data_IF_155298741948
#
_entry.id   IF_155298741948
#
_cell.length_a   1.000
_cell.length_b   1.000
_cell.length_c   1.000
_cell.angle_alpha   90.00
_cell.angle_beta   90.00
_cell.angle_gamma   90.00
#
_symmetry.space_group_name_H-M   'P 1'
#
loop_
_entity.id
_entity.type
_entity.pdbx_description
1 polymer ?
#
# COMPACT_ATOMS: atom_id res chain seq x y z
N UNK A 1 -21.61 -61.92 33.47
CA UNK A 1 -20.41 -61.55 33.14
C UNK A 1 -20.53 -60.67 31.24
N UNK A 2 -20.46 -59.58 31.74
CA UNK A 2 -20.71 -58.72 30.17
C UNK A 2 -20.54 -59.07 28.85
N UNK A 3 -20.80 -59.78 27.92
CA UNK A 3 -20.09 -59.73 26.61
C UNK A 3 -19.38 -58.92 26.10
N UNK A 4 -17.79 -59.75 25.38
CA UNK A 4 -16.93 -58.93 25.24
C UNK A 4 -17.58 -57.77 24.35
N UNK A 5 -18.33 -58.11 23.70
CA UNK A 5 -18.81 -57.29 22.40
C UNK A 5 -19.93 -55.70 23.09
N UNK A 6 -20.07 -55.54 24.16
CA UNK A 6 -20.35 -54.83 24.95
C UNK A 6 -19.60 -53.94 25.40
N UNK A 7 -17.90 -54.09 26.04
CA UNK A 7 -17.15 -53.45 26.21
C UNK A 7 -16.62 -52.76 24.75
N UNK A 8 -16.15 -53.62 24.02
CA UNK A 8 -15.91 -52.90 22.69
C UNK A 8 -16.87 -51.45 22.42
N UNK A 9 -18.25 -51.80 22.14
CA UNK A 9 -18.92 -50.77 21.83
C UNK A 9 -18.96 -49.14 22.81
N UNK A 10 -18.95 -49.76 24.17
CA UNK A 10 -18.63 -49.12 25.35
C UNK A 10 -17.07 -47.94 24.72
N UNK A 11 -16.10 -48.71 24.73
CA UNK A 11 -14.77 -48.19 24.30
C UNK A 11 -14.71 -47.03 23.29
N UNK A 12 -15.57 -47.57 22.21
CA UNK A 12 -15.75 -46.72 21.33
C UNK A 12 -16.67 -45.44 20.78
N UNK A 13 -17.72 -45.73 21.61
CA UNK A 13 -18.32 -44.29 22.26
C UNK A 13 -17.59 -44.05 23.29
N UNK A 14 -16.49 -44.10 24.14
CA UNK A 14 -15.78 -43.16 25.16
C UNK A 14 -15.02 -42.44 24.37
N UNK A 15 -14.17 -43.11 22.98
CA UNK A 15 -13.27 -42.27 22.36
C UNK A 15 -14.02 -41.26 21.40
N UNK A 16 -15.42 -42.11 20.56
CA UNK A 16 -16.44 -40.35 19.95
C UNK A 16 -16.33 -39.56 21.25
N UNK A 17 -17.14 -39.76 22.24
CA UNK A 17 -17.29 -38.57 23.06
C UNK A 17 -15.61 -37.77 23.39
N UNK A 18 -14.38 -38.38 23.36
CA UNK A 18 -13.36 -37.50 23.56
C UNK A 18 -12.74 -37.06 22.38
N UNK A 19 -13.31 -37.63 20.94
CA UNK A 19 -12.55 -36.81 19.81
C UNK A 19 -13.78 -35.94 19.32
N UNK A 20 -15.09 -35.65 20.19
CA UNK A 20 -15.76 -34.63 19.86
C UNK A 20 -16.01 -33.70 20.53
N UNK A 21 -15.26 -33.56 21.89
CA UNK A 21 -14.91 -32.67 22.84
C UNK A 21 -13.72 -31.81 22.13
N UNK A 22 -12.53 -32.66 21.66
CA UNK A 22 -11.18 -32.25 21.32
C UNK A 22 -11.58 -31.21 20.13
N UNK A 23 -12.45 -31.72 19.47
CA UNK A 23 -12.64 -30.95 17.61
C UNK A 23 -13.91 -29.79 18.41
N UNK A 24 -14.42 -29.91 19.78
CA UNK A 24 -15.14 -28.75 20.05
C UNK A 24 -14.17 -27.39 20.61
N UNK A 25 -13.17 -28.19 21.43
CA UNK A 25 -11.93 -27.28 21.99
C UNK A 25 -11.64 -26.35 20.87
N UNK A 26 -11.00 -27.54 19.69
CA UNK A 26 -10.18 -26.59 18.35
C UNK A 26 -11.10 -25.98 17.31
N UNK A 27 -12.13 -25.99 17.68
CA UNK A 27 -13.06 -24.87 17.05
C UNK A 27 -13.46 -23.40 17.65
N UNK A 28 -13.36 -24.12 19.40
CA UNK A 28 -13.41 -22.62 20.27
C UNK A 28 -11.75 -21.93 19.81
N UNK A 29 -11.01 -22.29 19.90
CA UNK A 29 -9.25 -21.78 19.70
C UNK A 29 -9.30 -21.28 18.18
N UNK A 30 -9.94 -21.99 17.18
CA UNK A 30 -10.02 -21.02 15.76
C UNK A 30 -10.79 -20.01 15.95
N UNK A 31 -12.12 -20.11 16.59
CA UNK A 31 -12.90 -18.93 16.56
C UNK A 31 -12.11 -17.90 17.53
N UNK A 32 -10.94 -18.10 18.80
CA UNK A 32 -10.48 -17.03 19.44
C UNK A 32 -9.44 -16.77 19.08
N UNK A 33 -8.81 -17.29 17.71
CA UNK A 33 -7.11 -16.95 17.28
C UNK A 33 -7.12 -16.03 16.48
N UNK A 34 -6.91 -15.01 17.17
CA UNK A 34 -6.04 -13.70 17.32
C UNK A 34 -4.62 -13.36 16.24
N UNK A 35 -4.33 -14.92 16.56
CA UNK A 35 -2.67 -15.03 15.78
C UNK A 35 -2.61 -14.72 14.47
N UNK A 36 -1.27 -15.06 14.07
CA UNK A 36 -1.28 -15.03 12.39
C UNK A 36 -1.61 -16.58 11.31
N UNK A 37 -2.02 -16.59 10.18
CA UNK A 37 -2.26 -16.91 9.64
C UNK A 37 -1.98 -18.77 9.43
N UNK A 38 -0.94 -18.70 9.92
CA UNK A 38 0.42 -19.81 10.14
C UNK A 38 -0.68 -20.84 11.69
N UNK A 39 -0.50 -19.79 12.48
CA UNK A 39 -1.60 -20.92 13.49
C UNK A 39 -2.68 -21.18 13.81
N UNK A 40 -3.57 -20.50 12.69
CA UNK A 40 -4.86 -20.89 12.24
C UNK A 40 -4.73 -21.91 11.33
N UNK A 41 -3.81 -22.14 10.32
CA UNK A 41 -3.47 -23.30 9.57
C UNK A 41 -3.25 -24.56 10.12
N UNK A 42 -2.35 -24.39 11.45
CA UNK A 42 -2.01 -25.28 12.15
C UNK A 42 -3.29 -25.83 12.88
N UNK A 43 -4.45 -25.03 13.69
CA UNK A 43 -5.37 -25.50 14.35
C UNK A 43 -6.75 -26.16 13.31
N UNK A 44 -6.49 -26.06 12.03
CA UNK A 44 -6.88 -26.33 10.87
C UNK A 44 -6.84 -27.82 10.93
N UNK A 45 -5.50 -27.96 10.85
CA UNK A 45 -4.46 -29.29 10.27
C UNK A 45 -5.35 -30.21 11.56
N UNK A 46 -4.95 -29.84 12.55
CA UNK A 46 -5.40 -30.37 13.94
C UNK A 46 -6.79 -31.07 13.82
N UNK A 47 -7.72 -30.10 13.38
CA UNK A 47 -9.38 -30.48 13.68
C UNK A 47 -9.74 -31.36 12.69
N UNK A 48 -8.98 -31.05 11.38
CA UNK A 48 -9.28 -32.03 10.62
C UNK A 48 -8.72 -33.60 10.75
N UNK A 49 -7.48 -33.45 11.68
CA UNK A 49 -6.87 -34.73 11.62
C UNK A 49 -8.15 -35.82 13.05
N UNK A 50 -8.47 -34.50 13.98
CA UNK A 50 -9.85 -35.30 14.64
C UNK A 50 -11.01 -35.42 14.36
N UNK A 51 -11.20 -34.98 13.30
CA UNK A 51 -12.41 -35.44 12.32
C UNK A 51 -12.24 -36.56 11.60
N UNK A 52 -11.24 -36.95 11.30
CA UNK A 52 -10.79 -38.15 10.77
C UNK A 52 -11.03 -39.20 12.12
N UNK A 53 -10.46 -38.98 12.82
CA UNK A 53 -10.39 -40.21 13.96
C UNK A 53 -11.79 -39.92 13.96
N UNK A 54 -12.67 -38.91 14.43
CA UNK A 54 -14.05 -39.32 15.09
C UNK A 54 -14.87 -39.87 14.21
N UNK A 55 -14.56 -39.65 12.25
CA UNK A 55 -15.52 -40.64 11.41
C UNK A 55 -14.87 -41.88 11.52
N UNK A 56 -13.60 -42.10 11.65
CA UNK A 56 -13.27 -43.68 11.79
C UNK A 56 -13.86 -44.12 13.25
N UNK A 57 -14.14 -43.83 14.03
CA UNK A 57 -15.30 -44.54 15.28
C UNK A 57 -16.05 -44.31 15.10
N UNK A 58 -16.73 -43.37 14.71
CA UNK A 58 -18.46 -43.84 14.26
C UNK A 58 -18.71 -44.95 13.02
N UNK A 59 -17.57 -45.04 12.31
CA UNK A 59 -17.87 -45.93 11.40
C UNK A 59 -17.60 -47.46 11.81
N UNK A 60 -16.67 -47.62 12.92
CA UNK A 60 -16.72 -48.85 13.68
C UNK A 60 -18.27 -49.22 14.63
N UNK A 61 -18.37 -47.90 15.26
CA UNK A 61 -19.63 -47.94 15.71
C UNK A 61 -20.72 -48.85 14.90
N UNK A 62 -20.75 -48.23 14.23
CA UNK A 62 -21.32 -48.39 13.24
C UNK A 62 -21.71 -49.89 12.63
N UNK A 63 -20.52 -50.79 12.52
CA UNK A 63 -20.01 -52.03 11.85
C UNK A 63 -20.67 -52.66 13.59
N UNK A 64 -20.28 -52.13 14.68
CA UNK A 64 -20.38 -52.95 15.86
C UNK A 64 -22.38 -52.65 15.68
N UNK A 65 -23.21 -52.18 15.80
CA UNK A 65 -24.37 -52.03 15.83
C UNK A 65 -25.10 -53.07 14.73
N UNK A 66 -24.67 -53.45 13.66
CA UNK A 66 -24.70 -54.14 12.63
C UNK A 66 -24.16 -55.45 13.05
N UNK A 67 -23.72 -55.90 14.11
CA UNK A 67 -23.38 -57.32 13.98
C UNK A 67 -23.86 -57.70 15.38
N UNK A 68 -24.36 -56.58 15.62
CA UNK A 68 -26.11 -57.34 16.93
C UNK A 68 -26.70 -58.23 16.46
N UNK A 69 -27.39 -59.59 17.18
CA UNK A 69 -28.04 -60.32 16.98
C UNK A 69 -29.56 -59.71 17.37
N UNK A 70 -29.62 -58.68 18.46
CA UNK A 70 -31.04 -58.28 19.08
C UNK A 70 -31.17 -57.21 18.17
N UNK A 71 -32.39 -56.97 17.66
CA UNK A 71 -32.46 -55.85 17.04
C UNK A 71 -33.09 -54.64 18.22
N UNK A 72 -33.70 -54.63 19.06
CA UNK A 72 -33.37 -53.72 19.89
C UNK A 72 -32.28 -53.27 20.59
N UNK A 73 -30.96 -53.35 20.75
CA UNK A 73 -29.59 -53.32 20.48
C UNK A 73 -29.22 -52.59 19.11
N UNK A 74 -29.68 -53.28 18.30
CA UNK A 74 -29.23 -52.40 17.67
C UNK A 74 -29.65 -51.26 17.12
N UNK A 75 -31.34 -51.60 16.97
CA UNK A 75 -32.06 -50.01 16.59
C UNK A 75 -31.39 -48.98 17.51
N UNK A 76 -30.58 -49.23 19.15
CA UNK A 76 -30.80 -48.31 20.27
C UNK A 76 -29.31 -47.69 19.55
N UNK A 77 -28.09 -48.61 19.41
CA UNK A 77 -26.89 -48.05 18.57
C UNK A 77 -27.01 -47.05 17.50
N UNK A 78 -27.88 -47.93 16.56
CA UNK A 78 -28.37 -47.16 15.22
C UNK A 78 -28.25 -45.50 15.49
N UNK A 79 -29.14 -45.70 16.28
CA UNK A 79 -29.54 -44.20 16.75
C UNK A 79 -28.86 -43.43 17.48
N UNK A 80 -27.79 -43.60 18.21
CA UNK A 80 -26.49 -43.46 18.48
C UNK A 80 -25.93 -42.99 17.95
N UNK A 81 -25.36 -43.53 16.64
CA UNK A 81 -24.16 -43.83 15.04
C UNK A 81 -25.06 -42.09 14.62
N UNK A 82 -25.69 -42.39 13.98
CA UNK A 82 -27.13 -41.17 13.31
C UNK A 82 -26.79 -39.54 14.46
N UNK A 83 -26.44 -39.83 16.09
CA UNK A 83 -26.72 -38.56 16.33
C UNK A 83 -25.35 -38.11 16.36
N UNK A 84 -24.06 -39.30 16.85
CA UNK A 84 -22.81 -38.72 16.12
C UNK A 84 -22.69 -38.10 14.89
N UNK A 85 -22.94 -38.70 13.59
CA UNK A 85 -22.92 -38.30 12.31
C UNK A 85 -23.35 -36.98 12.20
N UNK A 86 -24.53 -36.23 12.70
CA UNK A 86 -25.40 -35.01 12.52
C UNK A 86 -24.75 -34.16 13.75
N UNK A 87 -24.32 -34.28 14.62
CA UNK A 87 -23.19 -33.60 15.36
C UNK A 87 -22.02 -33.35 15.07
N UNK A 88 -21.40 -34.03 14.51
CA UNK A 88 -20.04 -33.88 13.63
C UNK A 88 -20.26 -32.98 12.54
N UNK A 89 -21.16 -33.04 11.66
CA UNK A 89 -21.84 -32.58 10.44
C UNK A 89 -21.96 -30.79 11.01
N UNK A 90 -22.70 -30.82 11.79
CA UNK A 90 -22.85 -29.20 12.14
C UNK A 90 -20.89 -28.63 12.71
N UNK A 91 -20.61 -29.53 13.27
CA UNK A 91 -19.00 -29.02 13.66
C UNK A 91 -18.45 -28.27 12.61
N UNK A 92 -18.03 -29.23 11.55
CA UNK A 92 -17.46 -29.59 10.42
C UNK A 92 -17.91 -27.18 9.61
N UNK A 93 -19.76 -27.23 10.24
CA UNK A 93 -20.10 -26.21 9.00
C UNK A 93 -19.79 -24.98 9.81
N UNK A 94 -19.36 -25.10 11.14
CA UNK A 94 -19.14 -24.30 11.51
C UNK A 94 -17.63 -24.01 12.14
N UNK A 95 -16.58 -24.77 12.00
CA UNK A 95 -15.19 -24.70 11.59
C UNK A 95 -15.09 -24.06 10.26
N UNK A 96 -15.99 -24.09 8.92
CA UNK A 96 -15.57 -23.68 7.78
C UNK A 96 -15.81 -22.20 7.90
N UNK A 97 -16.96 -22.10 8.20
CA UNK A 97 -17.38 -20.30 8.83
C UNK A 97 -16.43 -19.35 9.62
N UNK A 98 -15.80 -20.50 10.40
CA UNK A 98 -14.46 -19.16 11.15
C UNK A 98 -13.48 -19.67 10.35
N UNK A 99 -13.08 -20.36 9.88
CA UNK A 99 -11.70 -20.10 8.88
C UNK A 99 -12.10 -19.24 7.82
N UNK A 100 -13.21 -18.85 7.30
CA UNK A 100 -13.61 -17.64 5.91
C UNK A 100 -13.61 -16.45 6.73
N UNK A 101 -13.74 -16.63 7.72
CA UNK A 101 -14.14 -15.33 8.46
C UNK A 101 -12.58 -14.73 9.38
N UNK A 102 -11.86 -15.18 9.51
CA UNK A 102 -10.44 -15.25 10.04
C UNK A 102 -9.74 -14.81 8.43
N UNK A 103 -10.01 -15.55 7.74
CA UNK A 103 -9.01 -15.48 6.50
C UNK A 103 -9.48 -14.30 5.45
N UNK A 104 -10.58 -13.47 5.84
CA UNK A 104 -10.84 -12.52 5.48
C UNK A 104 -10.47 -11.25 6.44
N UNK A 105 -10.45 -11.36 7.96
CA UNK A 105 -10.07 -10.42 8.82
C UNK A 105 -8.43 -10.36 7.95
N UNK A 106 -7.70 -11.17 8.21
CA UNK A 106 -6.46 -11.02 7.72
C UNK A 106 -6.15 -10.20 6.74
N UNK A 107 -6.76 -10.50 5.40
CA UNK A 107 -6.63 -9.91 4.25
C UNK A 107 -6.98 -8.57 4.24
N UNK A 108 -8.24 -7.93 4.87
CA UNK A 108 -8.19 -6.65 5.67
C UNK A 108 -7.53 -6.06 6.49
N UNK A 109 -6.99 -6.50 6.97
CA UNK A 109 -5.78 -6.18 8.04
C UNK A 109 -4.07 -5.51 7.10
N UNK A 110 -4.36 -6.61 6.13
CA UNK A 110 -3.20 -6.70 5.39
C UNK A 110 -3.40 -5.09 4.06
N UNK A 111 -4.07 -5.24 3.84
CA UNK A 111 -5.07 -3.92 2.62
C UNK A 111 -4.58 -2.65 3.91
N UNK A 112 -5.18 -3.11 4.70
CA UNK A 112 -5.11 -1.86 5.96
C UNK A 112 -3.58 -1.24 6.28
N UNK A 113 -2.82 -2.37 6.50
CA UNK A 113 -0.98 -1.98 5.29
C UNK A 113 -0.61 -1.51 4.63
N UNK A 114 -1.07 -2.03 4.02
CA UNK A 114 -0.77 -1.30 2.53
C UNK A 114 -1.40 -0.12 2.08
N UNK A 115 -2.01 0.29 2.19
CA UNK A 115 -3.24 1.54 2.51
C UNK A 115 -1.76 2.59 3.44
N UNK A 116 -2.06 1.95 4.65
CA UNK A 116 -1.15 3.14 5.40
C UNK A 116 0.20 3.47 4.66
N UNK A 117 0.91 2.55 4.10
CA UNK A 117 2.37 2.57 3.74
C UNK A 117 1.86 3.81 2.30
N UNK A 118 1.14 3.26 1.99
CA UNK A 118 0.61 3.99 0.39
C UNK A 118 -0.09 5.64 0.69
N UNK A 119 -0.25 6.35 1.86
CA UNK A 119 -0.35 6.89 2.41
C UNK A 119 0.73 7.42 2.71
N UNK A 120 1.92 6.82 3.52
CA UNK A 120 3.54 7.35 4.28
C UNK A 120 3.64 7.97 2.93
N UNK A 121 4.03 6.83 1.61
CA UNK A 121 4.68 7.07 0.29
C UNK A 121 4.08 8.75 0.07
N UNK A 122 2.58 8.37 0.00
CA UNK A 122 2.29 10.16 -0.80
C UNK A 122 2.50 10.95 0.22
N UNK A 123 2.86 11.04 1.44
CA UNK A 123 3.13 12.49 2.11
C UNK A 123 4.93 12.80 1.78
N UNK A 124 5.80 11.79 1.61
CA UNK A 124 6.98 11.77 1.01
C UNK A 124 7.11 12.57 -0.42
N UNK A 125 6.34 11.69 -1.05
CA UNK A 125 6.03 12.66 -2.77
C UNK A 125 5.21 14.13 -2.56
N UNK A 126 4.88 14.50 -1.20
CA UNK A 126 4.17 15.78 -1.21
C UNK A 126 4.83 16.36 -1.22
N UNK A 127 5.52 16.25 0.19
CA UNK A 127 6.52 16.86 0.97
C UNK A 127 8.10 17.53 -0.56
N UNK A 128 8.14 16.63 -1.04
CA UNK A 128 9.25 16.33 -2.27
C UNK A 128 8.54 17.47 -3.49
N UNK A 129 7.29 17.80 -3.77
CA UNK A 129 6.66 18.49 -4.41
C UNK A 129 6.37 19.85 -3.84
N UNK A 130 6.16 20.16 -2.87
CA UNK A 130 6.40 20.98 -1.84
C UNK A 130 7.75 22.29 -1.64
N UNK A 131 9.04 21.23 -1.61
CA UNK A 131 10.26 21.62 -1.79
C UNK A 131 10.57 21.83 -2.53
N UNK A 132 10.26 21.19 -4.34
CA UNK A 132 10.43 21.50 -6.02
C UNK A 132 9.09 22.99 -5.89
N UNK A 133 8.65 23.12 -5.12
CA UNK A 133 7.79 24.68 -5.42
C UNK A 133 8.32 25.56 -4.54
N UNK A 134 8.72 25.82 -3.45
CA UNK A 134 9.48 26.23 -2.78
C UNK A 134 11.02 26.94 -4.54
N UNK A 135 11.51 25.86 -4.57
CA UNK A 135 12.58 26.19 -5.16
C UNK A 135 12.56 26.87 -6.79
N UNK A 136 10.98 26.92 -7.44
CA UNK A 136 10.65 27.93 -8.53
C UNK A 136 9.87 28.60 -7.94
N UNK A 137 9.57 29.27 -6.81
CA UNK A 137 9.11 30.65 -6.59
C UNK A 137 10.22 31.00 -6.26
N UNK A 138 11.67 30.61 -5.66
CA UNK A 138 12.99 31.31 -5.10
C UNK A 138 13.77 31.74 -7.11
N UNK A 139 13.34 30.66 -7.43
CA UNK A 139 13.74 31.08 -8.72
C UNK A 139 13.30 31.76 -9.93
N UNK A 140 11.73 31.87 -9.82
CA UNK A 140 11.16 33.07 -10.44
C UNK A 140 11.31 34.27 -9.73
N UNK A 141 11.67 34.66 -8.32
CA UNK A 141 12.09 35.84 -8.09
C UNK A 141 13.50 36.53 -8.43
N UNK A 142 14.12 35.14 -8.49
CA UNK A 142 15.90 35.71 -8.75
C UNK A 142 15.62 35.93 -10.51
N UNK A 143 14.69 35.37 -11.38
CA UNK A 143 14.64 35.70 -12.19
C UNK A 143 13.89 37.12 -12.72
N UNK A 144 13.09 38.17 -11.50
CA UNK A 144 12.72 39.34 -11.42
C UNK A 144 13.79 40.27 -11.18
N UNK A 145 14.60 39.47 -10.49
CA UNK A 145 16.06 40.88 -10.24
C UNK A 145 16.53 40.69 -11.49
N UNK A 146 17.12 39.45 -12.02
CA UNK A 146 17.67 39.50 -13.28
C UNK A 146 16.99 40.25 -14.76
N UNK A 147 16.05 40.71 -14.06
CA UNK A 147 15.09 41.45 -15.34
C UNK A 147 15.50 42.78 -14.96
N UNK A 148 15.36 42.86 -13.64
CA UNK A 148 15.36 44.02 -13.69
C UNK A 148 16.97 44.76 -13.91
N UNK A 149 17.99 44.00 -13.08
CA UNK A 149 19.60 44.28 -13.94
C UNK A 149 19.39 44.64 -15.34
N UNK A 150 18.93 43.56 -16.16
CA UNK A 150 18.90 43.82 -17.41
C UNK A 150 18.59 45.01 -17.99
N UNK A 151 16.86 45.33 -17.21
CA UNK A 151 16.69 47.02 -17.45
C UNK A 151 17.73 48.28 -17.38
N UNK A 152 18.32 47.77 -16.54
CA UNK A 152 19.11 48.78 -15.91
C UNK A 152 20.24 48.81 -17.16
N UNK A 153 21.02 47.96 -17.29
CA UNK A 153 21.82 47.72 -18.52
C UNK A 153 21.24 48.66 -19.54
N UNK A 154 19.95 48.19 -20.39
CA UNK A 154 19.45 48.82 -21.40
C UNK A 154 19.91 50.53 -21.02
N UNK A 155 19.71 51.08 -20.01
CA UNK A 155 19.96 52.33 -19.62
C UNK A 155 20.80 53.03 -19.69
N UNK A 156 22.13 51.47 -18.83
CA UNK A 156 23.28 52.27 -19.26
C UNK A 156 23.43 52.51 -20.60
N UNK A 157 23.04 51.41 -21.93
CA UNK A 157 23.68 51.10 -23.18
C UNK A 157 23.44 52.58 -23.71
N UNK A 158 22.02 52.82 -23.78
CA UNK A 158 21.77 54.27 -24.15
C UNK A 158 21.83 55.23 -23.44
N UNK A 159 22.24 55.51 -22.62
CA UNK A 159 22.98 56.73 -21.94
C UNK A 159 24.40 56.74 -22.76
N UNK A 160 25.07 55.72 -22.86
CA UNK A 160 26.51 55.94 -23.78
C UNK A 160 26.30 56.17 -24.76
N UNK A 161 25.14 55.42 -25.63
CA UNK A 161 25.30 55.54 -27.08
C UNK A 161 24.82 57.13 -27.93
N UNK A 162 24.35 57.87 -26.35
CA UNK A 162 23.70 59.27 -26.81
C UNK A 162 25.08 60.18 -26.96
N UNK A 163 25.99 59.77 -25.57
CA UNK A 163 27.24 60.22 -24.88
C UNK A 163 27.45 60.40 -26.36
N UNK A 164 28.18 58.98 -26.99
CA UNK A 164 29.10 58.70 -28.49
C UNK A 164 28.60 59.47 -29.67
N UNK A 165 27.29 59.80 -29.95
CA UNK A 165 26.48 60.68 -30.48
C UNK A 165 27.20 62.20 -30.45
N UNK A 166 26.72 62.78 -29.37
CA UNK A 166 27.27 63.91 -28.76
C UNK A 166 28.49 64.55 -29.13
N UNK A 167 29.90 63.71 -29.21
CA UNK A 167 31.25 63.29 -29.00
C UNK A 167 31.72 63.29 -30.21
N UNK A 168 31.04 62.61 -31.19
CA UNK A 168 31.17 62.83 -33.21
C UNK A 168 30.39 63.95 -33.48
N UNK A 169 29.71 64.45 -32.82
CA UNK A 169 29.08 65.43 -33.37
C UNK A 169 30.03 67.05 -33.15
N UNK A 170 30.40 66.76 -31.78
CA UNK A 170 31.45 68.11 -31.46
C UNK A 170 32.62 68.03 -32.11
N UNK A 171 32.99 66.71 -32.16
CA UNK A 171 34.52 66.57 -33.08
C UNK A 171 33.93 67.09 -34.35
N UNK A 172 33.21 66.59 -35.05
CA UNK A 172 32.76 67.36 -36.32
C UNK A 172 32.68 68.81 -36.59
N UNK A 173 32.00 69.65 -35.51
CA UNK A 173 31.85 71.02 -35.20
C UNK A 173 33.38 71.27 -35.44
N UNK A 174 33.86 71.24 -34.59
CA UNK A 174 35.21 71.15 -34.48
C UNK A 174 36.23 71.55 -35.52
N UNK A 175 36.02 70.23 -36.14
CA UNK A 175 36.39 69.95 -37.86
C UNK A 175 36.15 70.75 -38.61
N UNK A 176 34.62 71.29 -38.77
CA UNK A 176 33.94 72.27 -39.84
C UNK A 176 34.42 74.12 -39.43
N UNK A 177 34.88 74.05 -38.03
CA UNK A 177 35.29 75.52 -37.44
C UNK A 177 36.42 75.80 -38.02
N UNK A 178 37.43 74.63 -37.83
CA UNK A 178 38.73 74.56 -38.31
C UNK A 178 38.69 74.89 -40.24
N UNK A 179 38.13 74.01 -40.84
CA UNK A 179 38.40 74.27 -42.07
C UNK A 179 37.50 75.67 -42.41
N UNK A 180 36.43 75.97 -42.00
CA UNK A 180 36.60 77.72 -42.21
C UNK A 180 37.37 78.58 -41.99
N UNK A 181 38.15 78.75 -40.87
CA UNK A 181 39.28 79.77 -40.73
C UNK A 181 40.40 79.22 -41.77
N UNK A 182 40.56 78.09 -42.03
CA UNK A 182 41.48 77.57 -43.19
C UNK A 182 41.31 78.30 -44.54
N UNK A 183 40.04 78.22 -44.90
CA UNK A 183 39.16 78.83 -45.80
C UNK A 183 38.86 80.38 -45.83
N UNK A 184 39.05 80.89 -45.12
CA UNK A 184 39.00 82.06 -44.19
C UNK A 184 40.33 82.90 -44.59
N UNK A 185 41.18 82.10 -44.09
CA UNK A 185 42.55 82.68 -44.31
C UNK A 185 43.17 82.41 -45.92
N UNK A 186 43.17 81.69 -46.56
CA UNK A 186 42.75 81.17 -47.92
C UNK A 186 42.17 82.20 -48.83
N UNK A 187 41.31 82.69 -48.62
CA UNK A 187 40.66 83.93 -49.20
C UNK A 187 41.33 84.91 -49.37
N UNK A 188 41.59 85.14 -47.87
CA UNK A 188 42.04 86.32 -47.35
C UNK A 188 43.40 86.74 -48.14
N UNK A 189 44.32 85.50 -48.15
CA UNK A 189 45.40 85.25 -48.81
C UNK A 189 46.21 85.46 -49.91
N UNK A 190 44.68 84.86 -51.02
CA UNK A 190 45.09 84.39 -52.42
C UNK A 190 44.31 85.29 -52.78
N UNK A 191 43.28 86.34 -52.13
CA UNK A 191 42.24 87.61 -53.17
C UNK A 191 42.23 88.90 -52.21
N UNK A 192 44.34 89.57 -52.10
CA UNK A 192 43.98 91.00 -51.65
C UNK A 192 43.14 91.93 -52.58
N UNK A 193 42.86 91.57 -53.76
CA UNK A 193 42.31 92.76 -54.50
C UNK A 193 41.04 92.09 -55.24
N UNK A 194 39.85 91.96 -54.67
CA UNK A 194 38.65 92.29 -54.86
C UNK A 194 37.74 92.79 -53.50
#
# INVERSE_FOLDING_TARGET
MAAPQDVHVRICNQEIVKFDLEVKALIQDIRDCSGPLSALTELNTKVKEKFQQLRHRIQELEQSAKEQDKESEKQILLQEVENHKKQMLRKTAKESLAQTSSTITESLMGISRMMSQQVQQSEEAMQTLVNSSRTILDANEEFKSMSGTIQLGRKLITKYNRRELTDKLLIFLALALFLATVLYIVKKRLFPFL
#
